data_IF_011561194748
#
_entry.id   IF_011561194748
#
_cell.length_a   1.000
_cell.length_b   1.000
_cell.length_c   1.000
_cell.angle_alpha   90.00
_cell.angle_beta   90.00
_cell.angle_gamma   90.00
#
_symmetry.space_group_name_H-M   'P 1'
#
loop_
_entity.id
_entity.type
_entity.pdbx_description
1 polymer ?
#
# COMPACT_ATOMS: atom_id res chain seq x y z
N UNK A 1 -6.72 20.65 0.37
CA UNK A 1 -6.72 20.76 -1.23
C UNK A 1 -7.15 21.87 -1.39
N UNK A 2 -6.77 22.16 -3.42
CA UNK A 2 -7.43 22.83 -4.09
C UNK A 2 -6.08 24.07 -4.03
N UNK A 3 -5.18 24.07 -3.38
CA UNK A 3 -3.52 24.26 -4.03
C UNK A 3 -2.99 23.89 -5.01
N UNK A 4 -1.94 24.38 -5.21
CA UNK A 4 -0.56 23.52 -6.15
C UNK A 4 0.06 23.01 -5.25
N UNK A 5 0.43 22.13 -5.69
CA UNK A 5 1.79 21.66 -4.85
C UNK A 5 2.90 22.47 -5.01
N UNK A 6 4.24 22.81 -4.79
CA UNK A 6 5.08 23.69 -4.64
C UNK A 6 6.08 22.94 -3.74
N UNK A 7 7.29 22.30 -4.01
CA UNK A 7 8.71 21.92 -3.27
C UNK A 7 8.79 22.04 -2.04
N UNK A 8 8.47 23.94 -2.32
CA UNK A 8 9.22 24.72 -1.13
C UNK A 8 7.97 24.63 0.24
N UNK A 9 6.57 24.36 -0.17
CA UNK A 9 5.64 24.35 1.13
C UNK A 9 5.84 22.93 2.06
N UNK A 10 7.09 22.47 1.59
CA UNK A 10 7.55 21.00 2.42
C UNK A 10 8.16 21.58 3.69
N UNK A 11 8.95 22.97 3.41
CA UNK A 11 9.58 23.73 4.21
C UNK A 11 8.54 24.07 5.47
N UNK A 12 7.69 24.12 5.55
CA UNK A 12 6.21 25.19 6.42
C UNK A 12 5.75 23.73 6.67
N UNK A 13 5.16 22.94 5.94
CA UNK A 13 4.29 21.78 6.17
C UNK A 13 4.70 20.28 5.71
N UNK A 14 5.26 19.62 6.78
CA UNK A 14 5.54 18.24 6.13
C UNK A 14 5.04 17.40 5.38
N UNK A 15 4.02 17.34 5.62
CA UNK A 15 2.45 16.80 4.78
C UNK A 15 1.72 17.40 4.00
N UNK A 16 1.63 16.64 3.02
CA UNK A 16 0.38 17.42 2.18
C UNK A 16 -0.70 16.37 2.00
N UNK A 17 -1.95 17.37 1.32
CA UNK A 17 -3.20 16.67 0.73
C UNK A 17 -3.10 16.39 -0.43
N UNK A 18 -3.10 15.22 -0.78
CA UNK A 18 -2.77 14.97 -1.80
C UNK A 18 -3.75 15.30 -2.64
N UNK A 19 -5.04 14.90 -2.71
CA UNK A 19 -6.22 14.56 -3.26
C UNK A 19 -7.79 14.41 -2.72
N UNK A 20 -8.73 15.58 -2.75
CA UNK A 20 -9.94 15.20 -1.80
C UNK A 20 -10.39 13.95 -2.20
N UNK A 21 -10.43 13.32 -3.17
CA UNK A 21 -11.11 12.16 -3.62
C UNK A 21 -9.75 11.22 -2.44
N UNK A 22 -10.85 10.28 -1.46
CA UNK A 22 -10.68 9.74 -0.70
C UNK A 22 -11.02 7.93 -0.99
N UNK A 23 -11.23 7.65 -2.51
CA UNK A 23 -11.58 6.48 -2.42
C UNK A 23 -10.70 5.79 -2.66
N UNK A 24 -10.56 4.49 -2.05
CA UNK A 24 -9.39 3.43 -2.09
C UNK A 24 -8.74 2.99 -3.71
N UNK A 25 -9.49 3.19 -4.40
CA UNK A 25 -9.06 2.30 -5.65
C UNK A 25 -8.53 3.91 -5.92
N UNK A 26 -9.20 4.52 -5.98
CA UNK A 26 -8.45 6.15 -6.93
C UNK A 26 -7.32 6.38 -6.29
N UNK A 27 -7.34 6.20 -5.00
CA UNK A 27 -6.07 6.42 -4.40
C UNK A 27 -4.59 5.75 -4.67
N UNK A 28 -4.73 4.51 -5.61
CA UNK A 28 -3.81 3.88 -6.43
C UNK A 28 -2.70 4.75 -6.88
N UNK A 29 -3.03 5.31 -7.91
CA UNK A 29 -3.20 6.13 -9.16
C UNK A 29 -2.52 7.59 -8.26
N UNK A 30 -3.40 8.29 -7.72
CA UNK A 30 -3.39 9.23 -6.75
C UNK A 30 -1.52 9.30 -6.50
N UNK A 31 -1.79 8.23 -4.88
CA UNK A 31 -0.40 7.87 -4.56
C UNK A 31 0.60 7.79 -5.49
N UNK A 32 0.35 6.90 -6.38
CA UNK A 32 1.53 6.55 -7.01
C UNK A 32 2.35 7.68 -8.30
N UNK A 33 1.05 8.55 -8.73
CA UNK A 33 1.55 9.74 -9.61
C UNK A 33 2.04 10.61 -8.15
N UNK A 34 1.68 11.49 -7.63
CA UNK A 34 2.57 12.05 -6.95
C UNK A 34 3.61 11.31 -5.81
N UNK A 35 4.04 9.99 -5.36
CA UNK A 35 5.20 9.49 -5.55
C UNK A 35 6.23 9.75 -6.73
N UNK A 36 5.99 10.18 -7.82
CA UNK A 36 7.30 10.46 -8.67
C UNK A 36 7.97 11.74 -8.62
N UNK A 37 7.00 12.78 -7.74
CA UNK A 37 7.33 13.89 -7.19
C UNK A 37 7.85 14.19 -5.81
N UNK A 38 7.12 13.54 -4.63
CA UNK A 38 7.54 13.76 -3.34
C UNK A 38 7.34 12.55 -2.37
N UNK A 39 7.89 12.14 -1.57
CA UNK A 39 8.29 11.02 -0.83
C UNK A 39 7.04 10.52 -0.05
N UNK A 40 7.21 9.49 0.14
CA UNK A 40 4.80 9.03 0.77
C UNK A 40 5.17 9.87 2.54
N UNK A 41 6.13 10.06 2.71
CA UNK A 41 6.11 10.71 3.97
C UNK A 41 5.69 11.92 4.16
N UNK A 42 5.72 12.89 2.70
CA UNK A 42 4.70 13.90 2.68
C UNK A 42 3.26 13.55 2.14
N UNK A 43 2.72 12.26 2.08
CA UNK A 43 1.66 12.34 1.92
C UNK A 43 0.66 12.15 2.81
N UNK A 44 -0.42 12.69 3.45
CA UNK A 44 -1.12 11.92 3.99
C UNK A 44 -2.27 11.28 3.34
N UNK A 45 -2.62 9.85 3.58
CA UNK A 45 -3.37 8.79 3.31
C UNK A 45 -4.41 8.39 4.37
N UNK A 46 -5.77 8.62 4.18
CA UNK A 46 -6.86 8.17 4.97
C UNK A 46 -7.53 6.68 4.17
N UNK A 47 -7.83 6.40 5.42
CA UNK A 47 -8.98 5.41 5.42
C UNK A 47 -10.06 6.26 5.60
N UNK A 48 -11.29 5.97 4.00
CA UNK A 48 -12.61 6.46 4.02
C UNK A 48 -13.42 5.75 4.43
N UNK A 49 -14.98 6.40 4.45
CA UNK A 49 -16.21 5.56 4.47
C UNK A 49 -16.30 4.93 3.19
N UNK A 50 -17.04 3.94 3.48
CA UNK A 50 -17.66 2.73 2.39
C UNK A 50 -19.05 3.14 2.56
N UNK A 51 -20.13 2.98 1.18
CA UNK A 51 -19.37 3.57 0.30
C UNK A 51 -18.87 4.86 0.08
N UNK A 52 -17.77 5.14 -0.64
CA UNK A 52 -17.20 6.37 -0.81
C UNK A 52 -18.34 7.48 -1.25
N UNK A 53 -17.97 8.82 -0.56
CA UNK A 53 -19.03 9.42 -0.49
C UNK A 53 -19.17 10.06 -2.20
N UNK A 54 -17.88 10.45 -2.67
CA UNK A 54 -17.82 10.85 -3.96
C UNK A 54 -17.85 9.71 -4.92
N UNK A 55 -17.55 8.89 -4.87
CA UNK A 55 -17.73 7.48 -6.53
C UNK A 55 -18.90 7.15 -6.09
N UNK A 56 -19.16 6.60 -4.85
CA UNK A 56 -20.22 5.76 -4.91
C UNK A 56 -19.76 4.14 -4.55
N UNK A 57 -18.37 4.21 -4.53
CA UNK A 57 -17.62 2.62 -4.57
C UNK A 57 -17.67 1.63 -3.19
N UNK A 58 -17.70 1.03 -3.04
CA UNK A 58 -17.60 -0.50 -2.17
C UNK A 58 -15.93 -0.59 -2.46
N UNK A 59 -15.04 -0.28 -2.19
CA UNK A 59 -13.78 -0.73 -1.47
C UNK A 59 -13.61 -1.48 -0.13
N UNK A 60 -13.03 -2.46 -0.37
CA UNK A 60 -13.53 -3.50 1.16
C UNK A 60 -12.53 -2.86 2.21
N UNK A 61 -12.68 -2.96 3.26
CA UNK A 61 -11.77 -2.37 4.90
C UNK A 61 -10.32 -2.49 4.72
N UNK A 62 -10.33 -3.76 4.56
CA UNK A 62 -8.69 -4.28 4.60
C UNK A 62 -8.03 -3.15 3.65
N UNK A 63 -8.72 -3.64 2.00
CA UNK A 63 -8.07 -2.79 0.66
C UNK A 63 -8.02 -1.44 1.18
N UNK A 64 -8.80 -0.66 1.50
CA UNK A 64 -8.53 0.23 2.08
C UNK A 64 -7.66 1.42 2.93
N UNK A 65 -7.55 0.55 3.67
CA UNK A 65 -6.56 0.38 4.95
C UNK A 65 -4.72 0.09 4.22
N UNK A 66 -5.06 -1.11 3.46
CA UNK A 66 -3.82 -1.47 2.90
C UNK A 66 -2.94 -0.03 1.62
N UNK A 67 -3.79 0.33 1.27
CA UNK A 67 -3.65 1.59 0.11
C UNK A 67 -2.63 3.04 1.12
N UNK A 68 -3.69 3.35 2.00
CA UNK A 68 -3.76 4.36 3.15
C UNK A 68 -2.38 3.88 3.49
N UNK A 69 -1.91 3.08 4.22
CA UNK A 69 -0.39 2.75 4.70
C UNK A 69 0.77 2.60 3.99
N UNK A 70 0.16 3.02 2.56
CA UNK A 70 1.58 3.84 1.74
C UNK A 70 2.13 5.08 1.80
N UNK A 71 1.87 5.85 2.99
CA UNK A 71 2.08 7.42 3.15
C UNK A 71 2.14 7.05 4.75
N UNK A 72 1.40 8.59 5.29
CA UNK A 72 0.78 8.91 6.87
C UNK A 72 -0.41 8.96 7.07
N UNK A 73 -1.00 7.48 7.44
CA UNK A 73 -2.03 6.89 7.43
C UNK A 73 -3.09 8.06 8.79
N UNK A 74 -4.45 7.93 8.12
CA UNK A 74 -5.03 8.49 9.42
C UNK A 74 -6.64 7.43 8.95
N UNK A 75 -7.55 8.00 9.76
CA UNK A 75 -9.11 7.69 8.98
C UNK A 75 -9.92 8.95 9.00
N UNK A 76 -10.73 8.96 8.03
CA UNK A 76 -11.89 9.85 7.49
C UNK A 76 -13.06 8.78 7.55
N UNK A 77 -13.62 9.09 8.24
CA UNK A 77 -14.80 8.16 8.64
C UNK A 77 -15.72 8.65 10.21
N UNK A 78 -16.99 8.25 10.13
CA UNK A 78 -17.63 8.71 11.08
C UNK A 78 -17.53 7.15 12.49
N UNK A 79 -16.73 7.06 13.15
CA UNK A 79 -16.21 5.99 14.13
C UNK A 79 -17.62 5.53 14.70
N UNK A 80 -18.64 6.29 14.44
CA UNK A 80 -20.29 5.94 15.58
C UNK A 80 -20.95 5.10 14.58
N UNK A 81 -20.68 4.94 13.18
CA UNK A 81 -21.06 4.29 11.79
C UNK A 81 -20.77 2.70 12.05
N UNK A 82 -19.49 2.62 12.41
CA UNK A 82 -18.66 1.50 12.43
C UNK A 82 -19.43 0.32 13.31
N UNK A 83 -19.22 -1.04 12.85
CA UNK A 83 -19.90 -2.23 13.58
C UNK A 83 -18.70 -2.31 14.52
N UNK A 84 -19.20 -3.21 15.55
CA UNK A 84 -17.92 -3.68 16.33
C UNK A 84 -16.43 -4.43 15.88
N UNK A 85 -17.06 -5.48 14.68
CA UNK A 85 -15.83 -6.08 13.84
C UNK A 85 -15.12 -5.10 13.25
N UNK A 86 -15.93 -4.03 12.40
CA UNK A 86 -14.88 -2.92 11.83
C UNK A 86 -13.58 -1.79 12.72
N UNK A 87 -14.53 -1.67 13.72
CA UNK A 87 -13.58 -1.23 15.53
C UNK A 87 -12.39 -1.97 15.57
N UNK A 88 -12.98 -3.97 15.92
CA UNK A 88 -11.48 -4.25 16.06
C UNK A 88 -10.45 -4.49 15.16
N UNK A 89 -10.81 -4.35 13.96
CA UNK A 89 -10.22 -4.61 12.56
C UNK A 89 -9.32 -2.96 12.46
N UNK A 90 -9.80 -1.86 12.93
CA UNK A 90 -9.16 -0.47 12.75
C UNK A 90 -8.11 -0.99 13.75
N UNK A 91 -8.19 -1.05 15.10
CA UNK A 91 -6.85 -1.43 15.69
C UNK A 91 -5.74 -2.34 15.16
N UNK A 92 -6.21 -3.43 14.58
CA UNK A 92 -5.17 -4.20 13.72
C UNK A 92 -4.45 -3.32 12.95
N UNK A 93 -5.32 -2.57 12.20
CA UNK A 93 -4.57 -2.12 11.02
C UNK A 93 -3.97 -0.91 11.53
N UNK A 94 -3.83 -0.08 12.44
CA UNK A 94 -3.43 0.76 13.32
C UNK A 94 -2.00 0.17 13.81
N UNK A 95 -1.87 -1.01 14.49
CA UNK A 95 -0.91 -2.15 14.98
C UNK A 95 0.05 -2.12 13.45
N UNK A 96 -0.86 -2.83 12.52
CA UNK A 96 0.16 -3.24 11.24
C UNK A 96 0.84 -1.63 10.84
N UNK A 97 0.53 -1.03 10.69
CA UNK A 97 0.70 0.60 10.38
C UNK A 97 2.02 1.25 11.07
N UNK A 98 1.94 1.28 12.39
CA UNK A 98 2.98 0.97 13.31
C UNK A 98 4.15 0.45 13.34
N UNK A 99 3.82 -0.84 12.72
CA UNK A 99 4.77 -1.53 12.54
C UNK A 99 5.88 -1.66 11.59
N UNK A 100 5.52 -0.80 10.25
CA UNK A 100 5.77 -0.62 9.37
C UNK A 100 6.09 1.27 9.01
N UNK A 101 5.87 1.86 9.98
CA UNK A 101 5.56 3.38 9.77
C UNK A 101 7.07 3.61 9.42
N UNK A 102 7.89 3.20 10.02
CA UNK A 102 9.71 3.45 9.47
C UNK A 102 9.56 3.17 8.11
N UNK A 103 9.46 2.14 7.76
CA UNK A 103 9.70 1.93 6.44
C UNK A 103 9.00 3.03 5.38
N UNK A 104 7.53 3.56 5.51
CA UNK A 104 7.06 4.11 5.24
C UNK A 104 8.16 5.66 5.32
N UNK A 105 8.57 6.15 6.13
CA UNK A 105 9.02 7.46 6.52
C UNK A 105 10.15 7.26 6.03
N UNK A 106 11.02 6.34 5.85
CA UNK A 106 12.51 6.62 5.76
C UNK A 106 12.91 5.36 4.63
N UNK A 107 12.11 4.30 4.57
CA UNK A 107 12.58 3.17 3.17
C UNK A 107 12.52 3.84 1.63
N UNK A 108 13.27 2.75 0.88
CA UNK A 108 13.31 3.31 -0.29
C UNK A 108 12.02 2.54 -1.35
N UNK A 109 11.25 3.00 -1.61
CA UNK A 109 9.97 2.69 -3.00
C UNK A 109 10.37 2.28 -3.61
N UNK A 110 10.12 1.01 -4.61
CA UNK A 110 10.09 0.43 -6.04
C UNK A 110 8.83 0.75 -6.23
N UNK A 111 8.23 0.89 -7.44
CA UNK A 111 7.06 1.22 -7.91
C UNK A 111 6.72 0.38 -9.20
N UNK A 112 6.05 -1.46 -8.61
CA UNK A 112 6.61 -2.58 -9.14
C UNK A 112 5.73 -2.42 -10.49
N UNK A 113 4.02 -1.88 -10.28
CA UNK A 113 2.90 -1.86 -11.64
C UNK A 113 2.24 -0.60 -11.47
N UNK A 114 1.93 -0.50 -12.35
CA UNK A 114 1.23 1.38 -12.83
C UNK A 114 0.44 1.08 -12.94
N UNK A 115 -0.87 1.37 -11.80
CA UNK A 115 -2.45 1.50 -12.04
C UNK A 115 -3.40 2.11 -13.04
N UNK A 116 -2.30 2.79 -13.81
CA UNK A 116 -2.88 3.48 -14.44
C UNK A 116 -3.06 3.11 -15.97
N UNK A 117 -1.60 2.24 -16.02
CA UNK A 117 -1.85 1.21 -17.21
C UNK A 117 -2.03 0.12 -17.38
N UNK A 118 -2.28 -0.61 -16.09
CA UNK A 118 -2.26 -2.31 -15.85
C UNK A 118 -3.45 -2.04 -14.78
N UNK A 119 -4.06 -3.13 -14.98
CA UNK A 119 -5.03 -3.91 -13.84
C UNK A 119 -4.34 -4.68 -12.66
N UNK A 120 -3.67 -3.89 -12.13
CA UNK A 120 -2.76 -4.04 -11.20
C UNK A 120 -1.96 -2.64 -10.83
N UNK A 121 -2.17 -2.54 -9.16
CA UNK A 121 -1.67 -1.60 -8.67
C UNK A 121 0.04 -2.42 -8.03
N UNK A 122 1.14 -2.37 -7.94
CA UNK A 122 2.08 -2.77 -6.57
C UNK A 122 2.92 -1.61 -6.56
N UNK A 123 3.43 -1.37 -5.35
CA UNK A 123 4.56 -0.47 -4.80
C UNK A 123 5.47 -1.86 -3.30
N UNK A 124 6.26 -1.22 -3.42
CA UNK A 124 7.32 -1.99 -2.02
C UNK A 124 8.38 -1.20 -1.51
N UNK A 125 8.28 -0.92 -0.15
CA UNK A 125 8.77 -0.15 0.67
C UNK A 125 10.12 -1.22 1.24
N UNK A 126 11.10 -0.85 1.33
CA UNK A 126 12.81 -1.96 1.59
C UNK A 126 13.52 -0.88 2.54
N UNK A 127 13.72 -0.90 3.49
CA UNK A 127 14.92 -0.32 4.31
C UNK A 127 15.76 -0.22 3.94
N UNK A 128 16.77 0.97 4.56
CA UNK A 128 17.71 1.09 3.28
C UNK A 128 18.69 0.24 4.06
N UNK A 129 18.83 -0.38 5.12
CA UNK A 129 19.48 -1.44 5.65
C UNK A 129 19.11 -2.86 5.03
N UNK A 130 18.39 -2.87 4.08
CA UNK A 130 17.36 -3.98 3.41
C UNK A 130 17.29 -5.29 4.91
N UNK A 131 17.04 -4.88 6.13
CA UNK A 131 16.62 -5.80 7.20
C UNK A 131 15.36 -6.44 6.94
N UNK A 132 14.66 -5.39 6.30
CA UNK A 132 12.85 -5.62 6.21
C UNK A 132 11.85 -4.66 4.72
N UNK A 133 11.02 -5.54 4.47
CA UNK A 133 10.75 -4.69 3.51
C UNK A 133 9.02 -4.92 3.54
N UNK A 134 8.31 -4.30 2.63
CA UNK A 134 6.68 -4.07 2.95
C UNK A 134 6.71 -4.46 0.91
N UNK A 135 5.76 -5.13 0.61
CA UNK A 135 5.35 -5.16 -0.59
C UNK A 135 3.80 -5.19 -0.47
N UNK A 136 2.92 -3.93 -0.90
CA UNK A 136 1.50 -4.13 -1.50
C UNK A 136 1.31 -3.71 -2.91
N UNK A 137 -0.14 -4.77 -2.60
CA UNK A 137 -0.39 -5.13 -3.96
C UNK A 137 -2.08 -4.80 -4.47
N UNK A 138 -2.80 -4.60 -5.00
CA UNK A 138 -4.38 -4.06 -5.33
C UNK A 138 -4.47 -4.63 -6.71
N UNK A 139 -5.22 -5.44 -7.48
CA UNK A 139 -6.06 -6.10 -8.59
C UNK A 139 -7.24 -5.56 -8.02
N UNK A 140 -7.52 -4.50 -9.39
CA UNK A 140 -8.90 -3.59 -9.47
C UNK A 140 -9.66 -4.13 -10.04
N UNK A 141 -9.90 -5.17 -10.84
CA UNK A 141 -11.40 -5.88 -11.12
C UNK A 141 -10.63 -7.48 -11.28
N UNK A 142 -11.30 -8.11 -10.95
CA UNK A 142 -11.58 -9.55 -10.75
C UNK A 142 -11.68 -9.96 -12.53
N UNK A 143 -11.28 -11.30 -12.95
CA UNK A 143 -11.35 -11.55 -14.07
C UNK A 143 -11.57 -12.77 -13.89
N UNK A 144 -12.70 -13.73 -14.52
CA UNK A 144 -13.01 -14.69 -14.14
C UNK A 144 -11.73 -15.37 -15.80
N UNK A 145 -11.51 -16.69 -15.18
CA UNK A 145 -10.13 -17.45 -15.39
C UNK A 145 -9.03 -16.78 -15.56
N UNK A 146 -8.90 -15.52 -15.27
CA UNK A 146 -7.92 -15.02 -15.21
C UNK A 146 -6.42 -15.30 -14.94
N UNK A 147 -5.41 -15.09 -15.59
CA UNK A 147 -3.90 -15.39 -15.29
C UNK A 147 -3.69 -15.49 -14.08
N UNK A 148 -2.56 -16.68 -13.40
CA UNK A 148 -1.65 -16.60 -12.23
C UNK A 148 -0.97 -14.61 -12.24
N UNK A 149 -1.25 -14.16 -10.89
CA UNK A 149 -0.34 -12.50 -10.87
C UNK A 149 0.46 -12.68 -9.98
N UNK A 150 2.18 -13.04 -10.82
CA UNK A 150 3.26 -13.19 -10.25
C UNK A 150 4.18 -11.63 -10.05
N UNK A 151 4.49 -11.33 -8.55
CA UNK A 151 5.12 -9.78 -8.17
C UNK A 151 6.32 -10.45 -8.35
N UNK A 152 7.22 -9.20 -9.05
CA UNK A 152 8.43 -9.21 -8.35
C UNK A 152 9.30 -8.70 -7.20
N UNK A 153 9.36 -8.71 -6.49
CA UNK A 153 10.11 -7.82 -5.24
C UNK A 153 11.00 -7.04 -6.02
N UNK A 154 11.51 -5.90 -5.05
CA UNK A 154 12.83 -5.25 -6.23
C UNK A 154 13.85 -4.88 -4.88
N UNK A 155 15.24 -4.37 -4.64
CA UNK A 155 15.80 -4.08 -3.53
C UNK A 155 16.26 -5.12 -2.68
N UNK A 156 15.80 -6.32 -3.03
CA UNK A 156 16.19 -6.98 -1.69
C UNK A 156 17.70 -7.40 -1.50
N UNK A 157 18.40 -7.43 -0.31
CA UNK A 157 19.71 -7.94 -0.53
C UNK A 157 19.81 -9.57 -1.12
N UNK A 158 20.41 -9.66 -2.63
CA UNK A 158 20.63 -11.25 -2.81
C UNK A 158 20.93 -12.07 -2.33
N UNK A 159 22.26 -11.92 -1.42
CA UNK A 159 22.58 -13.16 -0.91
C UNK A 159 21.91 -12.98 0.80
N UNK A 160 21.19 -12.42 1.01
CA UNK A 160 20.45 -12.50 2.35
C UNK A 160 19.00 -13.41 2.54
N UNK A 161 19.04 -14.51 3.77
CA UNK A 161 18.10 -15.01 3.23
C UNK A 161 16.65 -14.21 3.66
N UNK A 162 15.30 -14.20 3.47
CA UNK A 162 14.33 -13.49 3.95
C UNK A 162 13.26 -14.33 4.42
N UNK A 163 12.40 -14.58 5.25
CA UNK A 163 10.96 -14.87 5.46
C UNK A 163 10.41 -14.49 5.15
N UNK A 164 9.33 -14.79 4.46
CA UNK A 164 8.16 -13.72 3.25
C UNK A 164 6.62 -14.34 4.51
N UNK A 165 6.58 -13.26 4.88
CA UNK A 165 4.80 -13.32 5.52
C UNK A 165 3.94 -12.62 4.42
N UNK A 166 2.53 -13.29 4.71
CA UNK A 166 2.24 -14.32 5.76
C UNK A 166 2.86 -16.11 5.46
N UNK A 167 2.95 -16.39 4.44
CA UNK A 167 3.25 -17.53 3.74
C UNK A 167 4.45 -18.15 4.75
N UNK A 168 4.91 -17.64 5.64
CA UNK A 168 5.90 -18.55 6.29
C UNK A 168 7.15 -19.40 5.16
N UNK A 169 7.35 -18.34 4.79
CA UNK A 169 8.93 -19.19 3.64
C UNK A 169 9.95 -18.48 4.02
N UNK A 170 11.46 -19.21 3.34
CA UNK A 170 12.14 -18.25 3.90
C UNK A 170 12.97 -18.79 2.55
N UNK A 171 13.58 -17.53 2.01
CA UNK A 171 14.01 -17.74 0.33
C UNK A 171 15.26 -16.23 0.33
N UNK A 172 15.74 -17.09 -0.49
CA UNK A 172 17.07 -15.92 -0.47
C UNK A 172 16.28 -14.83 -1.87
N UNK A 173 16.98 -13.68 -1.07
CA UNK A 173 16.48 -12.31 -2.22
C UNK A 173 17.01 -12.62 -3.12
N UNK A 174 17.87 -13.10 -3.77
CA UNK A 174 17.70 -13.25 -5.32
C UNK A 174 16.51 -14.42 -6.10
N UNK A 175 16.02 -15.05 -4.83
CA UNK A 175 15.27 -15.97 -5.60
C UNK A 175 14.12 -15.64 -5.73
N UNK A 176 13.37 -14.57 -4.46
CA UNK A 176 12.57 -14.19 -4.38
C UNK A 176 12.97 -12.25 -5.83
N UNK A 177 13.30 -11.98 -5.97
CA UNK A 177 13.17 -10.98 -6.99
C UNK A 177 12.95 -11.46 -8.25
N UNK A 178 13.62 -12.69 -8.92
CA UNK A 178 14.02 -13.17 -10.29
C UNK A 178 13.16 -14.37 -10.07
N UNK A 179 12.52 -15.28 -9.22
CA UNK A 179 10.99 -15.96 -9.96
C UNK A 179 9.76 -15.00 -9.18
N UNK A 180 9.82 -14.57 -8.19
CA UNK A 180 8.54 -13.27 -8.12
C UNK A 180 7.63 -14.38 -6.61
N UNK A 181 6.79 -13.83 -6.60
CA UNK A 181 5.73 -14.32 -5.78
C UNK A 181 4.13 -14.34 -6.18
N UNK A 182 3.72 -15.58 -6.41
CA UNK A 182 2.39 -15.61 -6.88
C UNK A 182 1.38 -15.20 -5.45
N UNK A 183 0.93 -13.88 -5.93
CA UNK A 183 -0.39 -13.26 -5.42
C UNK A 183 -1.52 -13.84 -5.52
N UNK A 184 -2.31 -14.09 -4.33
CA UNK A 184 -3.38 -14.72 -4.13
C UNK A 184 -4.40 -13.59 -3.65
N UNK A 185 -4.95 -12.67 -4.71
CA UNK A 185 -5.78 -11.57 -4.65
C UNK A 185 -7.33 -12.60 -3.65
N UNK A 186 -7.82 -11.44 -2.76
CA UNK A 186 -9.02 -11.96 -2.53
C UNK A 186 -10.25 -11.91 -3.45
N UNK A 187 -11.34 -12.61 -3.60
CA UNK A 187 -12.26 -12.87 -4.35
C UNK A 187 -12.85 -11.77 -4.63
N UNK A 188 -13.29 -11.09 -5.78
CA UNK A 188 -14.11 -9.27 -6.19
C UNK A 188 -13.24 -8.86 -6.32
N UNK A 189 -13.79 -7.71 -6.46
CA UNK A 189 -12.56 -6.27 -7.32
C UNK A 189 -12.23 -5.50 -6.16
N UNK A 190 -11.17 -4.96 -5.93
CA UNK A 190 -10.11 -3.82 -5.31
C UNK A 190 -9.56 -5.02 -4.01
N UNK A 191 -9.43 -6.32 -4.34
CA UNK A 191 -8.99 -6.69 -3.34
C UNK A 191 -7.33 -6.82 -3.14
N UNK A 192 -6.58 -6.41 -2.25
CA UNK A 192 -5.04 -6.67 -2.21
C UNK A 192 -4.38 -7.16 -1.45
N UNK A 193 -2.89 -7.35 -1.47
CA UNK A 193 -2.39 -8.35 -0.95
C UNK A 193 -1.29 -7.67 -0.23
N UNK A 194 -0.19 -7.92 1.00
CA UNK A 194 0.58 -7.53 1.37
C UNK A 194 1.32 -8.47 2.17
N UNK A 195 2.73 -8.52 1.43
CA UNK A 195 3.64 -9.36 1.81
C UNK A 195 4.83 -8.29 2.68
N UNK A 196 5.21 -9.57 3.96
CA UNK A 196 5.95 -8.35 4.46
C UNK A 196 8.03 -9.10 4.24
N UNK A 197 8.80 -8.83 4.03
CA UNK A 197 10.03 -9.64 4.32
C UNK A 197 11.21 -8.78 5.85
N UNK A 198 11.27 -9.88 5.75
CA UNK A 198 12.31 -9.78 7.04
C UNK A 198 13.63 -10.70 7.08
N UNK A 199 14.52 -10.01 6.83
CA UNK A 199 15.87 -10.33 7.04
C UNK A 199 16.30 -11.79 8.19
N UNK A 200 16.09 -13.49 7.79
CA UNK A 200 16.30 -14.51 8.27
C UNK A 200 17.51 -14.33 9.63
#
# INVERSE_FOLDING_TARGET
GGCRFDAAILRWFPQIWTSDNSDGYARTAIQYGTSLCYPLSAMSCHVSVCPNHQTGRNTPFASRAAIAHLGATGYELNPNNLTAAEKAEIKSQVDEYKAMEGLVLGGDLYRLHNPVEENLFAEMLVAKDKSEAVLTAMRPLSVANGESVILYPEGLDENADYEVLPQKIVRKGATIMRAGLVAYFPFGDFGTVTYRFRKA
#
